data_IF_157065845241
#
_entry.id   IF_157065845241
#
_cell.length_a   1.000
_cell.length_b   1.000
_cell.length_c   1.000
_cell.angle_alpha   90.00
_cell.angle_beta   90.00
_cell.angle_gamma   90.00
#
_symmetry.space_group_name_H-M   'P 1'
#
loop_
_entity.id
_entity.type
_entity.pdbx_description
1 polymer ?
#
# COMPACT_ATOMS: atom_id res chain seq x y z
N UNK A 1 36.46 -9.99 -21.64
CA UNK A 1 36.07 -9.92 -20.09
C UNK A 1 34.79 -11.51 -19.58
N UNK A 2 35.78 -12.50 -18.63
CA UNK A 2 34.91 -13.53 -18.61
C UNK A 2 34.49 -13.36 -17.56
N UNK A 3 32.62 -12.84 -17.02
CA UNK A 3 32.42 -12.84 -16.18
C UNK A 3 31.46 -14.29 -15.28
N UNK A 4 31.62 -14.29 -14.48
CA UNK A 4 30.74 -15.90 -13.61
C UNK A 4 29.24 -14.96 -13.79
N UNK A 5 28.17 -15.81 -13.74
CA UNK A 5 26.82 -16.03 -13.35
C UNK A 5 26.55 -16.44 -11.90
N UNK A 6 25.99 -15.68 -11.57
CA UNK A 6 24.98 -16.06 -10.05
C UNK A 6 24.23 -17.54 -10.44
N UNK A 7 23.99 -18.83 -9.76
CA UNK A 7 23.13 -19.70 -10.46
C UNK A 7 21.98 -20.12 -9.64
N UNK A 8 21.37 -18.78 -9.32
CA UNK A 8 20.63 -19.03 -7.71
C UNK A 8 18.86 -18.61 -8.55
N UNK A 9 19.22 -18.42 -10.18
CA UNK A 9 18.18 -17.54 -10.90
C UNK A 9 17.06 -16.12 -10.70
N UNK A 10 17.57 -15.66 -9.59
CA UNK A 10 16.67 -14.72 -9.33
C UNK A 10 17.46 -13.02 -9.68
N UNK A 11 18.53 -13.07 -9.60
CA UNK A 11 19.34 -11.88 -10.25
C UNK A 11 20.45 -12.03 -10.71
N UNK A 12 20.34 -12.93 -12.22
CA UNK A 12 21.48 -13.50 -12.96
C UNK A 12 23.06 -12.03 -12.89
N UNK A 13 23.43 -11.75 -11.32
CA UNK A 13 24.76 -10.71 -11.34
C UNK A 13 25.71 -11.30 -11.95
N UNK A 14 26.02 -10.57 -13.05
CA UNK A 14 27.79 -11.19 -13.26
C UNK A 14 28.42 -10.71 -11.81
N UNK A 15 29.69 -11.21 -11.69
CA UNK A 15 31.01 -11.59 -10.34
C UNK A 15 31.96 -11.48 -11.05
N UNK A 16 32.65 -10.94 -10.61
CA UNK A 16 34.31 -11.09 -10.79
C UNK A 16 35.09 -12.82 -11.05
N UNK A 17 35.44 -12.73 -12.06
CA UNK A 17 36.85 -13.97 -11.72
C UNK A 17 37.25 -14.14 -10.59
N UNK A 18 38.20 -14.63 -9.79
CA UNK A 18 39.44 -14.25 -9.39
C UNK A 18 40.77 -14.00 -10.06
N UNK A 19 40.52 -13.83 -11.47
CA UNK A 19 41.39 -13.21 -12.60
C UNK A 19 41.05 -12.41 -13.44
N UNK A 20 39.79 -11.34 -12.79
CA UNK A 20 39.46 -10.56 -13.43
C UNK A 20 40.06 -9.03 -12.81
N UNK A 21 39.73 -8.36 -13.78
CA UNK A 21 40.88 -7.36 -13.16
C UNK A 21 39.71 -6.49 -12.85
N UNK A 22 39.85 -5.86 -11.23
CA UNK A 22 39.04 -5.03 -10.46
C UNK A 22 37.96 -3.54 -11.31
N UNK A 23 36.82 -3.62 -11.98
CA UNK A 23 36.04 -2.69 -12.41
C UNK A 23 35.24 -2.07 -11.42
N UNK A 24 35.27 -1.85 -10.58
CA UNK A 24 34.24 -1.41 -9.10
C UNK A 24 33.18 -0.63 -10.15
N UNK A 25 33.71 0.61 -11.07
CA UNK A 25 33.03 1.25 -11.06
C UNK A 25 32.11 0.66 -11.91
N UNK A 26 32.77 -0.13 -13.67
CA UNK A 26 31.46 -0.65 -14.05
C UNK A 26 30.59 -1.70 -13.48
N UNK A 27 30.99 -2.75 -12.57
CA UNK A 27 30.38 -3.82 -11.60
C UNK A 27 28.77 -3.19 -10.64
N UNK A 28 29.38 -1.87 -10.81
CA UNK A 28 28.37 -1.18 -9.48
C UNK A 28 27.28 -0.44 -10.55
N UNK A 29 27.61 0.40 -11.93
CA UNK A 29 26.85 0.33 -13.10
C UNK A 29 25.82 -0.29 -13.61
N UNK A 30 26.58 -1.66 -13.61
CA UNK A 30 25.10 -2.83 -14.28
C UNK A 30 24.48 -3.12 -13.12
N UNK A 31 25.11 -2.99 -11.85
CA UNK A 31 24.28 -3.33 -10.79
C UNK A 31 23.38 -2.93 -10.10
N UNK A 32 23.53 -1.18 -10.48
CA UNK A 32 22.23 -0.22 -10.61
C UNK A 32 21.59 0.05 -12.42
N UNK A 33 21.95 -0.50 -13.15
CA UNK A 33 21.11 -0.66 -14.25
C UNK A 33 20.08 -1.82 -13.64
N UNK A 34 20.48 -3.00 -13.26
CA UNK A 34 19.12 -4.12 -13.50
C UNK A 34 18.46 -3.78 -12.38
N UNK A 35 18.92 -3.53 -10.74
CA UNK A 35 18.02 -3.16 -10.14
C UNK A 35 17.29 -1.97 -10.44
N UNK A 36 17.65 -1.24 -11.26
CA UNK A 36 16.20 -0.24 -12.23
C UNK A 36 15.30 -0.99 -12.85
N UNK A 37 15.75 -2.03 -13.46
CA UNK A 37 15.16 -3.26 -14.01
C UNK A 37 13.97 -3.44 -13.70
N UNK A 38 14.55 -4.18 -11.94
CA UNK A 38 13.37 -4.97 -11.53
C UNK A 38 12.71 -4.12 -10.37
N UNK A 39 12.56 -3.30 -10.11
CA UNK A 39 12.16 -2.25 -9.18
C UNK A 39 10.97 -2.10 -9.75
N UNK A 40 10.43 -1.35 -11.31
CA UNK A 40 9.47 -1.09 -11.07
C UNK A 40 8.45 -2.65 -11.29
N UNK A 41 8.64 -3.70 -11.95
CA UNK A 41 8.15 -5.06 -12.41
C UNK A 41 7.73 -5.31 -10.92
N UNK A 42 8.50 -5.11 -9.65
CA UNK A 42 8.38 -5.55 -8.09
C UNK A 42 7.01 -5.02 -7.27
N UNK A 43 6.51 -3.93 -8.40
CA UNK A 43 5.00 -3.46 -8.07
C UNK A 43 5.42 -2.26 -6.61
N UNK A 44 6.57 -2.08 -6.73
CA UNK A 44 6.98 -1.00 -4.98
C UNK A 44 6.15 0.33 -5.60
N UNK A 45 5.12 0.79 -6.14
CA UNK A 45 4.16 1.90 -6.23
C UNK A 45 3.15 1.49 -4.98
N UNK A 46 3.00 0.29 -4.32
CA UNK A 46 2.31 0.32 -3.41
C UNK A 46 3.16 -0.23 -2.00
N UNK A 47 2.95 0.24 -1.13
CA UNK A 47 3.04 -0.37 0.51
C UNK A 47 1.95 -1.86 1.02
N UNK A 48 2.32 -2.83 0.90
CA UNK A 48 1.06 -3.79 1.20
C UNK A 48 1.16 -4.73 2.66
N UNK A 49 0.28 -4.40 3.37
CA UNK A 49 0.51 -5.77 4.86
C UNK A 49 -0.54 -6.77 4.75
N UNK A 50 0.11 -7.60 4.80
CA UNK A 50 -0.52 -9.06 4.99
C UNK A 50 -1.70 -9.08 6.21
N UNK A 51 -2.88 -9.51 6.49
CA UNK A 51 -4.02 -9.09 7.26
C UNK A 51 -4.80 -10.12 7.68
N UNK A 52 -5.65 -10.38 8.47
CA UNK A 52 -6.30 -11.43 8.99
C UNK A 52 -7.89 -10.61 9.11
N UNK A 53 -9.44 -10.78 8.48
CA UNK A 53 -10.25 -10.33 8.90
C UNK A 53 -11.12 -11.26 9.92
N UNK A 54 -10.71 -10.11 10.90
CA UNK A 54 -11.48 -10.94 12.21
C UNK A 54 -12.74 -9.81 12.86
N UNK A 55 -13.36 -9.61 11.88
CA UNK A 55 -14.46 -8.11 12.44
C UNK A 55 -16.02 -8.40 12.32
N UNK A 56 -15.64 -9.94 12.21
CA UNK A 56 -17.28 -10.99 12.22
C UNK A 56 -17.75 -10.78 11.05
N UNK A 57 -17.26 -9.97 10.16
CA UNK A 57 -18.53 -10.18 8.69
C UNK A 57 -17.21 -9.91 7.65
N UNK A 58 -17.98 -10.14 6.43
CA UNK A 58 -17.47 -9.34 5.17
C UNK A 58 -17.07 -8.33 4.93
N UNK A 59 -15.99 -8.24 4.39
CA UNK A 59 -15.55 -6.57 3.62
C UNK A 59 -15.29 -6.37 2.48
N UNK A 60 -15.74 -5.54 1.55
CA UNK A 60 -15.37 -5.26 0.39
C UNK A 60 -13.87 -4.91 0.12
N UNK A 61 -13.70 -4.81 -1.10
CA UNK A 61 -12.51 -4.14 -1.64
C UNK A 61 -13.23 -2.71 -1.46
N UNK A 62 -11.68 -1.84 -1.44
CA UNK A 62 -11.77 -0.73 -1.02
C UNK A 62 -11.95 0.39 0.16
N UNK A 63 -12.48 -0.94 1.21
CA UNK A 63 -13.35 -0.72 2.66
C UNK A 63 -11.70 -0.04 3.29
N UNK A 64 -11.85 1.34 4.16
CA UNK A 64 -10.86 1.56 5.01
C UNK A 64 -10.71 1.11 6.45
N UNK A 65 -9.99 0.41 6.50
CA UNK A 65 -9.40 -0.23 7.81
C UNK A 65 -8.92 -0.04 8.93
N UNK A 66 -8.72 -0.62 10.39
CA UNK A 66 -7.84 -0.28 11.46
C UNK A 66 -7.32 -1.47 11.91
N UNK A 67 -6.20 -1.58 12.87
CA UNK A 67 -5.57 -2.64 13.34
C UNK A 67 -6.53 -2.78 14.46
N UNK A 68 -7.20 -4.22 14.56
CA UNK A 68 -7.54 -4.61 15.91
C UNK A 68 -6.76 -4.83 16.93
N UNK A 69 -5.78 -5.83 16.58
CA UNK A 69 -4.36 -6.36 17.03
C UNK A 69 -3.75 -7.32 16.61
N UNK A 70 -3.36 -8.63 16.96
CA UNK A 70 -2.54 -9.85 16.12
C UNK A 70 -2.87 -11.08 16.95
N UNK A 71 -3.15 -11.83 15.59
CA UNK A 71 -3.06 -13.22 15.49
C UNK A 71 -1.76 -14.01 15.59
N UNK A 72 -1.94 -14.68 16.98
CA UNK A 72 -0.31 -15.29 17.09
C UNK A 72 -0.14 -16.47 15.97
N UNK A 73 -2.10 -16.89 16.29
CA UNK A 73 -2.30 -18.30 15.56
C UNK A 73 -1.60 -18.33 13.30
N UNK A 74 -2.37 -17.17 12.81
CA UNK A 74 -1.83 -16.73 11.79
C UNK A 74 -0.40 -15.83 11.27
N UNK A 75 0.41 -15.40 12.23
CA UNK A 75 1.43 -14.21 12.65
C UNK A 75 0.62 -12.96 11.68
N UNK A 76 -0.57 -12.70 11.53
CA UNK A 76 -1.15 -11.63 11.26
C UNK A 76 -1.86 -10.78 12.42
N UNK A 77 -2.03 -9.14 11.57
CA UNK A 77 -2.66 -8.19 12.62
C UNK A 77 -3.96 -8.70 11.72
N UNK A 78 -4.95 -8.10 12.33
CA UNK A 78 -6.35 -8.32 12.74
C UNK A 78 -6.84 -6.91 12.41
N UNK A 79 -7.62 -7.33 11.71
CA UNK A 79 -8.13 -5.73 11.25
C UNK A 79 -9.39 -5.78 11.47
N UNK A 80 -10.38 -4.22 11.74
CA UNK A 80 -11.98 -4.63 11.08
C UNK A 80 -12.29 -3.10 10.43
N UNK A 81 -13.20 -2.94 9.77
CA UNK A 81 -13.96 -1.70 9.40
C UNK A 81 -13.71 -0.59 9.61
N UNK A 82 -13.13 0.53 9.54
CA UNK A 82 -13.27 1.83 9.81
C UNK A 82 -14.39 3.10 9.86
N UNK A 83 -15.04 3.68 11.06
CA UNK A 83 -16.25 4.25 10.67
C UNK A 83 -15.84 5.31 11.14
N UNK A 84 -16.39 6.75 10.77
CA UNK A 84 -15.72 8.28 10.87
C UNK A 84 -15.38 8.46 12.77
N UNK A 85 -16.07 7.69 13.56
CA UNK A 85 -15.77 8.00 15.05
C UNK A 85 -14.28 7.15 15.17
N UNK A 86 -14.46 6.06 14.47
CA UNK A 86 -12.96 5.32 15.44
C UNK A 86 -12.00 5.88 15.71
N UNK A 87 -11.66 5.80 16.54
CA UNK A 87 -10.74 6.58 17.30
C UNK A 87 -9.36 5.64 16.93
N UNK A 88 -8.81 5.00 16.41
CA UNK A 88 -7.96 4.06 16.00
C UNK A 88 -7.70 5.19 14.42
N UNK A 89 -6.44 4.91 14.16
CA UNK A 89 -5.26 5.29 12.85
C UNK A 89 -5.92 4.46 11.72
N UNK A 90 -6.37 4.83 10.57
CA UNK A 90 -6.78 4.13 9.57
C UNK A 90 -5.04 3.14 9.30
N UNK A 91 -5.39 2.03 8.55
CA UNK A 91 -4.17 1.44 8.30
C UNK A 91 -3.62 1.50 6.49
N UNK A 92 -5.30 1.67 6.04
CA UNK A 92 -5.48 1.20 5.00
C UNK A 92 -6.55 0.97 4.18
N UNK A 93 -6.58 0.58 2.94
CA UNK A 93 -7.72 -0.10 2.43
C UNK A 93 -7.89 -0.98 1.94
N UNK A 94 -8.49 -1.74 1.94
CA UNK A 94 -8.40 -3.12 1.38
C UNK A 94 -8.68 -3.54 0.27
N UNK A 95 -7.22 -4.34 -0.51
CA UNK A 95 -7.47 -4.53 -1.61
C UNK A 95 -7.96 -5.89 -2.48
N UNK A 96 -8.90 -6.72 -2.07
CA UNK A 96 -10.12 -7.25 -2.62
C UNK A 96 -10.79 -7.56 -1.46
N UNK A 97 -11.82 -8.25 -1.80
CA UNK A 97 -12.95 -8.55 -0.71
C UNK A 97 -12.51 -9.60 0.35
N UNK A 98 -12.58 -8.86 1.45
CA UNK A 98 -12.52 -10.30 2.65
C UNK A 98 -14.04 -10.60 3.20
N UNK A 99 -13.77 -12.09 3.62
CA UNK A 99 -14.78 -13.02 4.02
C UNK A 99 -14.18 -12.78 6.04
N UNK A 100 -14.99 -13.13 6.68
CA UNK A 100 -14.72 -13.08 8.17
C UNK A 100 -13.48 -14.37 8.38
N UNK A 101 -13.07 -14.78 9.11
CA UNK A 101 -11.86 -14.93 9.20
C UNK A 101 -11.14 -15.84 8.16
N UNK A 102 -10.78 -14.68 7.19
CA UNK A 102 -9.69 -14.88 6.12
C UNK A 102 -8.93 -13.99 6.15
N UNK A 103 -7.74 -14.52 5.30
CA UNK A 103 -6.22 -13.84 4.96
C UNK A 103 -6.43 -12.42 4.20
N UNK A 104 -5.92 -11.59 3.76
CA UNK A 104 -5.96 -10.71 2.90
C UNK A 104 -4.69 -9.86 2.70
N UNK A 105 -5.34 -8.83 1.99
CA UNK A 105 -4.16 -7.44 1.97
C UNK A 105 -4.79 -6.15 1.95
N UNK A 106 -3.94 -5.45 2.51
CA UNK A 106 -4.20 -3.48 2.86
C UNK A 106 -3.30 -3.13 2.17
N UNK A 107 -3.74 -1.99 1.10
CA UNK A 107 -2.76 -1.41 0.71
C UNK A 107 -2.67 -0.33 1.59
N UNK A 108 -1.76 -0.16 2.14
CA UNK A 108 -1.14 0.81 3.39
C UNK A 108 -1.10 2.38 2.71
N UNK A 109 0.49 2.49 1.66
CA UNK A 109 0.34 3.84 0.74
C UNK A 109 0.60 3.01 -0.71
N UNK A 110 0.47 3.90 -1.42
CA UNK A 110 0.91 4.32 -2.52
C UNK A 110 -0.82 3.80 -3.78
N UNK A 111 -0.48 3.56 -5.30
CA UNK A 111 -1.69 3.43 -5.73
C UNK A 111 -2.09 2.22 -6.00
N UNK A 112 -3.52 2.37 -5.55
CA UNK A 112 -4.78 1.12 -6.12
C UNK A 112 -5.69 1.67 -6.97
N UNK A 113 -5.69 0.34 -7.87
CA UNK A 113 -6.09 -0.01 -8.86
C UNK A 113 -7.34 -0.82 -9.04
N UNK A 114 -8.04 -1.03 -9.98
CA UNK A 114 -9.48 -2.22 -10.14
C UNK A 114 -9.98 -1.62 -9.27
N UNK A 115 -10.55 -0.40 -8.56
CA UNK A 115 -11.34 0.02 -7.63
C UNK A 115 -12.32 1.30 -7.93
N UNK A 116 -13.60 0.93 -8.01
CA UNK A 116 -14.79 1.60 -8.36
C UNK A 116 -14.68 3.46 -7.76
N UNK A 117 -14.69 4.08 -8.82
CA UNK A 117 -14.14 5.47 -8.11
C UNK A 117 -15.18 6.08 -9.08
N UNK A 118 -16.54 5.77 -9.52
CA UNK A 118 -17.25 6.15 -10.76
C UNK A 118 -18.03 7.28 -9.89
N UNK A 119 -18.23 7.67 -8.77
CA UNK A 119 -19.17 8.26 -7.76
C UNK A 119 -18.40 9.64 -7.02
N UNK A 120 -16.98 9.75 -7.58
CA UNK A 120 -16.22 10.70 -6.94
C UNK A 120 -15.84 11.11 -8.67
N UNK A 121 -15.01 12.59 -8.31
CA UNK A 121 -13.91 13.51 -9.69
C UNK A 121 -12.82 12.94 -8.74
N UNK A 122 -12.01 13.37 -9.90
CA UNK A 122 -10.69 13.06 -10.41
C UNK A 122 -10.07 14.71 -8.97
N UNK A 123 -9.39 13.95 -8.40
CA UNK A 123 -8.38 14.88 -7.53
C UNK A 123 -9.44 15.27 -6.15
N UNK A 124 -10.60 14.24 -6.12
CA UNK A 124 -11.25 14.04 -5.13
C UNK A 124 -10.72 13.44 -3.62
N UNK A 125 -10.22 14.43 -2.56
CA UNK A 125 -9.74 13.58 -1.57
C UNK A 125 -11.12 12.82 -0.41
N UNK A 126 -11.01 11.50 -0.47
CA UNK A 126 -11.41 10.53 0.07
C UNK A 126 -11.08 10.40 1.67
N UNK A 127 -12.87 10.15 2.69
CA UNK A 127 -12.28 10.15 3.53
C UNK A 127 -12.86 9.01 4.34
N UNK A 128 -13.41 8.30 4.70
CA UNK A 128 -13.86 6.98 5.85
C UNK A 128 -15.51 7.62 5.71
N UNK A 129 -16.26 7.07 5.59
CA UNK A 129 -17.73 7.44 5.06
C UNK A 129 -18.51 7.10 6.26
N UNK A 130 -19.78 7.38 6.58
CA UNK A 130 -21.03 7.43 7.45
C UNK A 130 -20.99 5.61 7.95
N UNK A 131 -20.80 5.02 6.77
CA UNK A 131 -21.33 3.47 6.67
C UNK A 131 -19.91 2.64 6.76
N UNK A 132 -18.57 3.35 6.70
CA UNK A 132 -17.23 2.67 6.61
C UNK A 132 -17.08 2.14 5.31
N UNK A 133 -17.16 3.01 4.33
CA UNK A 133 -17.56 3.35 3.05
C UNK A 133 -16.30 4.56 2.55
N UNK A 134 -15.90 4.49 1.48
CA UNK A 134 -15.34 6.01 1.01
C UNK A 134 -16.72 6.96 0.42
N UNK A 135 -16.19 8.16 1.40
CA UNK A 135 -16.58 9.09 0.78
C UNK A 135 -15.95 10.59 0.03
N UNK A 136 -16.22 11.54 -0.38
CA UNK A 136 -15.38 13.03 -0.44
C UNK A 136 -16.43 14.05 0.44
N UNK A 137 -17.04 13.95 1.32
CA UNK A 137 -17.48 14.46 2.90
C UNK A 137 -16.83 14.34 3.51
N UNK A 138 -16.40 15.08 4.15
CA UNK A 138 -14.98 15.34 5.02
C UNK A 138 -16.15 14.60 6.54
N UNK A 139 -16.08 13.47 6.76
CA UNK A 139 -16.72 12.97 7.90
C UNK A 139 -15.75 11.61 9.31
N UNK A 140 -14.41 11.56 8.06
CA UNK A 140 -14.02 10.69 9.06
C UNK A 140 -12.41 11.14 8.90
N UNK A 141 -11.53 10.07 8.62
CA UNK A 141 -9.58 10.35 8.38
C UNK A 141 -9.80 9.92 7.13
N UNK A 142 -8.95 11.09 6.55
CA UNK A 142 -8.82 11.19 5.09
C UNK A 142 -7.77 9.70 4.87
N UNK A 143 -7.80 9.30 3.53
CA UNK A 143 -7.50 7.80 3.21
C UNK A 143 -6.25 8.38 1.88
N UNK A 144 -7.10 8.70 1.08
CA UNK A 144 -6.24 9.00 -0.20
C UNK A 144 -7.12 9.82 -1.37
N UNK A 145 -6.35 10.03 -2.51
CA UNK A 145 -7.10 10.97 -4.11
C UNK A 145 -7.26 9.96 -4.88
N UNK A 146 -8.56 10.30 -5.22
CA UNK A 146 -9.28 9.94 -6.77
C UNK A 146 -8.03 10.26 -8.11
N UNK A 147 -7.14 9.23 -8.64
CA UNK A 147 -6.35 9.89 -9.41
C UNK A 147 -6.68 9.26 -10.51
N UNK A 148 -8.14 8.45 -11.27
CA UNK A 148 -8.85 8.63 -12.02
C UNK A 148 -10.10 7.58 -11.46
N UNK A 149 -11.18 8.62 -11.94
CA UNK A 149 -12.37 7.82 -11.68
C UNK A 149 -13.57 7.16 -12.83
N UNK A 150 -13.74 5.94 -12.23
CA UNK A 150 -13.91 5.22 -13.51
C UNK A 150 -14.63 3.95 -12.58
N UNK A 151 -15.23 3.08 -13.63
CA UNK A 151 -15.89 1.97 -12.75
C UNK A 151 -14.48 1.12 -12.20
N UNK A 152 -13.19 1.32 -13.12
CA UNK A 152 -12.23 0.34 -13.00
C UNK A 152 -11.23 1.59 -12.98
N UNK A 153 -11.57 2.50 -12.05
CA UNK A 153 -10.61 3.38 -10.95
C UNK A 153 -9.84 3.66 -10.58
N UNK A 154 -8.70 4.37 -9.98
CA UNK A 154 -7.45 4.43 -9.63
C UNK A 154 -7.60 5.69 -8.07
N UNK A 155 -6.96 5.33 -7.01
CA UNK A 155 -6.75 5.58 -6.05
C UNK A 155 -5.25 5.82 -5.66
N UNK A 156 -4.87 7.03 -4.91
CA UNK A 156 -3.20 7.21 -4.37
C UNK A 156 -4.04 6.96 -3.31
N UNK A 157 -3.74 6.11 -2.56
CA UNK A 157 -3.59 5.97 -0.66
C UNK A 157 -2.42 6.75 0.19
N UNK A 158 -3.02 7.48 1.09
CA UNK A 158 -2.42 8.19 1.66
C UNK A 158 -2.86 8.36 2.78
N UNK A 159 -3.01 6.87 3.76
CA UNK A 159 -3.92 6.49 5.05
C UNK A 159 -3.20 7.38 5.68
N UNK A 160 -3.54 8.55 6.51
CA UNK A 160 -3.96 9.59 7.53
C UNK A 160 -4.72 9.20 8.61
N UNK A 161 -4.10 9.04 9.73
CA UNK A 161 -5.16 8.51 11.12
C UNK A 161 -5.77 10.01 11.30
N UNK A 162 -6.92 9.97 12.24
CA UNK A 162 -8.05 11.15 12.35
C UNK A 162 -7.13 12.28 13.00
N UNK A 163 -5.47 12.44 12.75
CA UNK A 163 -4.97 13.89 13.58
C UNK A 163 -5.05 14.86 12.86
N UNK A 164 -5.37 15.93 12.77
CA UNK A 164 -5.93 16.76 12.65
C UNK A 164 -4.40 17.46 11.52
N UNK A 165 -4.33 17.46 10.43
CA UNK A 165 -2.90 18.42 9.67
C UNK A 165 -3.40 19.93 10.14
N UNK A 166 -4.34 20.31 10.62
CA UNK A 166 -4.40 22.03 11.16
C UNK A 166 -3.82 22.10 11.72
N UNK A 167 -3.50 21.40 12.75
CA UNK A 167 -2.79 21.59 14.50
C UNK A 167 -1.05 22.27 13.84
N UNK A 168 -0.50 21.86 12.75
CA UNK A 168 0.71 22.53 12.01
C UNK A 168 0.77 23.88 11.86
N UNK A 169 -0.01 24.09 11.65
CA UNK A 169 -0.35 25.76 11.15
C UNK A 169 -0.46 27.14 12.04
N UNK A 170 -1.03 26.69 13.46
CA UNK A 170 -1.24 27.16 14.28
C UNK A 170 -0.43 27.36 15.30
N UNK A 171 0.87 26.89 15.27
CA UNK A 171 1.97 27.24 16.07
C UNK A 171 3.15 28.40 15.67
N UNK A 172 2.85 28.81 14.45
CA UNK A 172 4.02 29.58 13.85
C UNK A 172 2.87 31.13 13.64
N UNK A 173 2.65 31.83 14.82
CA UNK A 173 2.21 32.81 14.61
C UNK A 173 2.73 33.72 15.99
#
# INVERSE_FOLDING_TARGET
MATGNTSDGLLNLPYPLSNDPVNVHGDIEQLVSRLLLILPPLGLSQFHLSVLNNSGQSLPAGTPVYATGYSSQSSKTTIAKSLPNTQHPILGLLKTSMENNTEGVVVVAGVMDHINTSGFNNGDVLYVGSAGGLSNLQSGGAVGIVAHSSQDGVIIVAAKGNGTWGALKAGLA
#
